data_IF_467267683968
#
_entry.id   IF_467267683968
#
_cell.length_a   1.000
_cell.length_b   1.000
_cell.length_c   1.000
_cell.angle_alpha   90.00
_cell.angle_beta   90.00
_cell.angle_gamma   90.00
#
_symmetry.space_group_name_H-M   'P 1'
#
loop_
_entity.id
_entity.type
_entity.pdbx_description
1 polymer ?
#
# COMPACT_ATOMS: atom_id res chain seq x y z
N UNK A 1 -7.81 42.16 -49.89
CA UNK A 1 -8.08 41.43 -48.27
C UNK A 1 -7.06 40.37 -47.51
N UNK A 2 -6.93 41.48 -46.93
CA UNK A 2 -5.51 40.91 -45.97
C UNK A 2 -6.39 40.38 -44.56
N UNK A 3 -6.30 39.10 -44.58
CA UNK A 3 -6.60 38.15 -43.51
C UNK A 3 -6.09 38.01 -42.41
N UNK A 4 -6.66 38.69 -41.30
CA UNK A 4 -6.62 38.89 -39.43
C UNK A 4 -7.31 37.86 -39.01
N UNK A 5 -6.67 36.96 -38.49
CA UNK A 5 -6.89 36.07 -37.40
C UNK A 5 -7.19 36.75 -35.97
N UNK A 6 -8.49 36.50 -35.48
CA UNK A 6 -8.27 37.10 -34.04
C UNK A 6 -7.36 36.03 -33.08
N UNK A 7 -6.19 37.40 -32.79
CA UNK A 7 -5.41 36.63 -31.31
C UNK A 7 -6.28 36.30 -29.97
N UNK A 8 -6.85 34.82 -30.12
CA UNK A 8 -7.33 34.11 -28.73
C UNK A 8 -6.14 35.19 -27.31
N UNK A 9 -6.98 35.80 -27.24
CA UNK A 9 -6.66 36.67 -26.00
C UNK A 9 -6.81 35.45 -24.82
N UNK A 10 -5.90 35.09 -24.15
CA UNK A 10 -5.89 34.37 -23.04
C UNK A 10 -5.86 34.89 -22.06
N UNK A 11 -7.75 34.76 -21.76
CA UNK A 11 -7.67 36.05 -20.22
C UNK A 11 -7.05 34.46 -19.23
N UNK A 12 -5.75 35.35 -18.66
CA UNK A 12 -5.60 34.14 -18.06
C UNK A 12 -6.10 34.41 -16.45
N UNK A 13 -7.21 33.31 -16.26
CA UNK A 13 -7.74 33.50 -15.13
C UNK A 13 -6.57 33.24 -13.81
N UNK A 14 -6.69 34.34 -13.10
CA UNK A 14 -6.06 34.44 -12.03
C UNK A 14 -6.65 33.19 -10.86
N UNK A 15 -7.53 32.51 -11.14
CA UNK A 15 -7.73 31.35 -10.78
C UNK A 15 -7.47 29.76 -10.47
N UNK A 16 -7.09 30.27 -12.39
CA UNK A 16 -6.36 28.96 -12.28
C UNK A 16 -4.93 28.45 -11.55
N UNK A 17 -4.25 30.10 -12.05
CA UNK A 17 -2.84 30.59 -11.36
C UNK A 17 -2.46 29.82 -9.87
N UNK A 18 -3.56 30.19 -8.81
CA UNK A 18 -4.19 29.95 -7.75
C UNK A 18 -4.32 28.60 -7.27
N UNK A 19 -4.80 28.01 -7.95
CA UNK A 19 -5.43 26.83 -8.00
C UNK A 19 -4.06 25.64 -8.21
N UNK A 20 -3.57 26.05 -9.53
CA UNK A 20 -2.30 25.28 -9.25
C UNK A 20 -0.86 25.48 -8.57
N UNK A 21 -1.28 26.61 -8.16
CA UNK A 21 -0.03 27.28 -7.09
C UNK A 21 -0.28 26.10 -5.46
N UNK A 22 -1.42 26.27 -5.36
CA UNK A 22 -2.56 25.28 -4.46
C UNK A 22 -1.92 23.76 -4.21
N UNK A 23 -2.16 23.47 -5.79
CA UNK A 23 -2.15 22.02 -6.02
C UNK A 23 -0.53 21.53 -6.00
N UNK A 24 0.33 22.10 -6.31
CA UNK A 24 1.97 22.36 -5.88
C UNK A 24 2.37 22.26 -4.91
N UNK A 25 2.09 22.71 -3.83
CA UNK A 25 2.20 23.92 -2.59
C UNK A 25 2.49 21.99 -1.58
N UNK A 26 3.97 22.55 -0.93
CA UNK A 26 4.57 21.53 -0.18
C UNK A 26 4.49 21.63 1.08
N UNK A 27 4.31 22.78 1.55
CA UNK A 27 3.88 23.75 2.97
C UNK A 27 2.79 23.36 3.81
N UNK A 28 1.19 23.14 3.39
CA UNK A 28 0.15 22.37 3.84
C UNK A 28 0.30 20.95 3.81
N UNK A 29 0.76 19.52 3.14
CA UNK A 29 0.46 18.58 3.60
C UNK A 29 1.92 18.09 4.47
N UNK A 30 3.43 18.93 4.49
CA UNK A 30 4.32 19.15 5.07
C UNK A 30 3.98 19.36 6.86
N UNK A 31 2.74 20.30 6.77
CA UNK A 31 2.68 20.91 8.44
C UNK A 31 1.81 19.67 8.65
N UNK A 32 0.77 19.44 8.04
CA UNK A 32 -0.13 18.13 9.07
C UNK A 32 0.80 17.01 9.03
N UNK A 33 2.15 16.65 8.08
CA UNK A 33 2.76 15.45 8.71
C UNK A 33 3.27 15.76 9.97
N UNK A 34 3.91 16.78 10.11
CA UNK A 34 4.72 17.43 10.88
C UNK A 34 3.59 17.66 12.37
N UNK A 35 2.15 18.16 12.09
CA UNK A 35 1.64 17.64 13.39
C UNK A 35 1.33 16.45 13.98
N UNK A 36 1.15 15.49 13.32
CA UNK A 36 0.91 14.29 13.73
C UNK A 36 1.88 13.68 14.18
N UNK A 37 3.10 13.46 13.59
CA UNK A 37 4.42 13.40 14.26
C UNK A 37 4.82 14.17 15.03
N UNK A 38 4.58 14.98 15.73
CA UNK A 38 4.76 15.54 16.90
C UNK A 38 3.40 15.38 18.18
N UNK A 39 2.22 14.65 17.89
CA UNK A 39 0.84 14.16 18.71
C UNK A 39 0.36 15.85 18.34
N UNK A 40 0.38 16.66 18.06
CA UNK A 40 -0.56 17.87 18.37
C UNK A 40 -1.48 17.63 18.23
N UNK A 41 -2.60 16.67 17.56
CA UNK A 41 -3.81 16.41 17.37
C UNK A 41 -4.07 15.77 18.89
N UNK A 42 -3.80 14.88 19.60
CA UNK A 42 -3.79 14.52 20.91
C UNK A 42 -3.55 15.53 21.89
N UNK A 43 -2.71 16.24 21.69
CA UNK A 43 -1.84 17.24 23.23
C UNK A 43 -2.92 18.28 23.12
N UNK A 44 -3.39 18.56 21.99
CA UNK A 44 -4.43 19.83 21.75
C UNK A 44 -5.86 19.31 22.31
N UNK A 45 -5.89 18.52 22.65
CA UNK A 45 -7.71 18.12 22.44
C UNK A 45 -8.07 18.36 23.89
N UNK A 46 -9.63 18.56 23.64
CA UNK A 46 -10.47 19.37 24.73
C UNK A 46 -10.39 20.64 24.98
N UNK A 47 -9.54 21.28 25.86
CA UNK A 47 -9.48 22.55 26.29
C UNK A 47 -8.41 23.27 25.61
N UNK A 48 -7.43 22.40 24.71
CA UNK A 48 -6.12 23.02 24.45
C UNK A 48 -5.20 22.92 25.04
N UNK A 49 -3.90 23.59 24.90
CA UNK A 49 -2.70 24.33 25.31
C UNK A 49 -1.95 25.56 25.06
N UNK A 50 -1.26 26.16 25.50
CA UNK A 50 -0.25 27.27 25.31
C UNK A 50 1.19 26.51 24.48
N UNK A 51 1.15 27.00 23.39
CA UNK A 51 2.68 26.82 22.94
C UNK A 51 3.59 26.86 23.43
N UNK A 52 4.22 27.99 24.24
CA UNK A 52 4.63 28.26 24.71
C UNK A 52 5.47 27.29 26.28
N UNK A 53 4.27 26.25 26.58
CA UNK A 53 4.08 25.30 27.26
C UNK A 53 4.72 24.56 26.73
N UNK A 54 3.70 23.32 25.24
CA UNK A 54 3.99 22.62 24.52
C UNK A 54 6.05 22.20 23.87
N UNK A 55 5.96 23.86 23.25
CA UNK A 55 7.48 23.61 22.47
C UNK A 55 8.45 23.42 23.62
N UNK A 56 8.72 23.52 24.67
CA UNK A 56 9.68 22.80 25.55
C UNK A 56 9.52 21.22 25.88
N UNK A 57 8.09 21.13 25.90
CA UNK A 57 7.87 19.84 26.49
C UNK A 57 8.24 19.08 25.01
N UNK A 58 7.94 19.06 23.82
CA UNK A 58 8.27 18.68 22.91
C UNK A 58 9.90 18.29 21.99
N UNK A 59 10.57 19.77 23.06
CA UNK A 59 11.79 19.52 22.77
C UNK A 59 11.95 20.53 20.91
N UNK A 60 11.22 21.62 20.92
CA UNK A 60 10.75 22.24 19.44
C UNK A 60 10.76 23.91 19.65
N UNK A 61 11.06 24.25 18.52
CA UNK A 61 11.16 25.80 18.30
C UNK A 61 9.46 26.66 19.13
N UNK A 62 9.46 27.28 20.06
CA UNK A 62 8.56 27.97 19.90
C UNK A 62 8.00 28.84 19.20
N UNK A 63 8.68 29.86 17.85
CA UNK A 63 8.60 29.75 16.82
C UNK A 63 8.06 29.34 15.94
N UNK A 64 8.89 27.92 15.45
CA UNK A 64 8.26 27.46 14.38
C UNK A 64 7.17 26.55 14.76
N UNK A 65 6.63 26.09 16.45
CA UNK A 65 5.30 25.67 16.58
C UNK A 65 4.51 26.34 16.45
N UNK A 66 4.78 27.88 16.95
CA UNK A 66 3.57 28.64 16.49
C UNK A 66 3.22 29.04 15.64
N UNK A 67 4.03 29.20 14.45
CA UNK A 67 4.29 29.48 12.93
C UNK A 67 3.52 27.85 11.73
N UNK A 68 3.73 26.96 12.21
CA UNK A 68 2.57 25.72 12.21
C UNK A 68 1.41 26.00 12.77
N UNK A 69 1.20 26.09 14.12
CA UNK A 69 -0.25 26.17 14.78
C UNK A 69 -1.05 27.17 13.85
N UNK A 70 -0.38 28.29 13.74
CA UNK A 70 -0.91 29.61 12.80
C UNK A 70 -1.57 28.90 11.31
N UNK A 71 -0.51 28.31 11.05
CA UNK A 71 -1.26 27.40 9.56
C UNK A 71 -2.16 26.46 9.74
N UNK A 72 -1.95 25.84 10.76
CA UNK A 72 -2.96 24.91 11.26
C UNK A 72 -4.14 25.44 10.94
N UNK A 73 -3.85 26.51 11.66
CA UNK A 73 -5.78 27.32 12.43
C UNK A 73 -6.50 27.86 10.94
N UNK A 74 -5.62 28.39 9.72
CA UNK A 74 -6.27 28.31 8.43
C UNK A 74 -6.95 27.25 7.42
N UNK A 75 -6.16 26.10 8.07
CA UNK A 75 -6.92 24.85 7.58
C UNK A 75 -7.92 24.20 8.26
N UNK A 76 -8.19 24.85 9.76
CA UNK A 76 -9.65 24.55 10.50
C UNK A 76 -8.98 23.48 11.48
N UNK A 77 -7.92 22.56 11.50
CA UNK A 77 -6.88 21.99 12.24
C UNK A 77 -7.44 21.68 13.48
N UNK A 78 -6.89 23.00 13.74
CA UNK A 78 -6.58 23.58 15.35
C UNK A 78 -7.73 24.91 15.04
N UNK A 79 -8.04 25.59 16.58
CA UNK A 79 -8.45 26.76 16.31
C UNK A 79 -7.53 27.88 18.13
N UNK A 80 -8.08 29.10 17.73
CA UNK A 80 -7.25 30.01 18.71
C UNK A 80 -8.21 30.08 20.12
N UNK A 81 -7.51 29.59 21.54
CA UNK A 81 -8.78 29.75 22.53
C UNK A 81 -8.09 31.29 22.82
N UNK A 82 -8.37 31.48 24.25
CA UNK A 82 -7.93 32.69 25.13
C UNK A 82 -6.36 32.48 25.77
N UNK A 83 -6.00 31.04 25.85
CA UNK A 83 -4.69 31.08 26.58
C UNK A 83 -4.11 29.73 25.74
N UNK A 84 -4.24 29.71 24.29
CA UNK A 84 -3.53 28.73 23.10
C UNK A 84 -4.43 28.31 21.85
N UNK A 85 -3.99 26.88 21.82
CA UNK A 85 -4.81 26.41 20.86
C UNK A 85 -5.55 24.98 21.01
N UNK A 86 -6.58 24.95 20.34
CA UNK A 86 -6.77 23.17 20.84
C UNK A 86 -7.41 22.84 19.03
N UNK A 87 -7.44 21.57 19.81
CA UNK A 87 -7.99 20.27 18.06
C UNK A 87 -9.43 20.73 17.91
N UNK A 88 -9.81 21.00 16.65
CA UNK A 88 -11.09 20.81 16.46
C UNK A 88 -11.54 19.22 15.96
N UNK A 89 -13.09 19.61 15.79
CA UNK A 89 -13.63 17.95 15.44
C UNK A 89 -13.03 17.87 13.66
N UNK A 90 -12.88 18.53 12.84
CA UNK A 90 -12.05 18.11 11.91
C UNK A 90 -10.28 17.89 11.94
N UNK A 91 -10.01 18.80 12.72
CA UNK A 91 -8.29 18.22 13.52
C UNK A 91 -8.08 17.14 14.07
N UNK A 92 -9.39 16.55 14.53
CA UNK A 92 -9.66 14.92 15.65
C UNK A 92 -9.50 13.91 14.53
N UNK A 93 -9.56 14.21 13.24
CA UNK A 93 -9.58 13.12 12.24
C UNK A 93 -7.81 12.76 11.78
N UNK A 94 -6.96 13.35 12.68
CA UNK A 94 -5.50 13.13 12.63
C UNK A 94 -5.19 12.70 13.75
N UNK A 95 -6.08 12.34 14.69
CA UNK A 95 -5.74 10.98 15.96
C UNK A 95 -5.75 10.19 15.90
N UNK A 96 -4.80 9.05 16.51
CA UNK A 96 -4.01 8.06 16.52
C UNK A 96 -5.51 7.25 16.74
N UNK A 97 -6.60 7.81 17.36
CA UNK A 97 -7.33 6.89 17.91
C UNK A 97 -9.07 6.85 16.78
N UNK A 98 -8.48 7.77 16.17
CA UNK A 98 -9.89 8.31 15.03
C UNK A 98 -10.53 7.11 14.15
N UNK A 99 -10.22 6.10 14.04
CA UNK A 99 -10.72 5.08 13.47
C UNK A 99 -9.80 4.92 12.30
N UNK A 100 -9.34 5.57 11.88
CA UNK A 100 -9.18 5.92 9.86
C UNK A 100 -7.10 5.67 10.19
N UNK A 101 -6.61 5.69 8.86
CA UNK A 101 -5.52 5.42 8.81
C UNK A 101 -4.58 6.71 8.35
N UNK A 102 -5.11 7.93 8.90
CA UNK A 102 -4.48 9.20 8.52
C UNK A 102 -2.86 9.73 9.57
N UNK A 103 -3.44 9.22 10.72
CA UNK A 103 -2.25 9.45 11.66
C UNK A 103 -1.09 8.73 11.20
N UNK A 104 -1.45 7.28 10.56
CA UNK A 104 -0.46 6.55 10.44
C UNK A 104 0.41 6.77 9.17
N UNK A 105 -0.37 7.09 8.14
CA UNK A 105 -0.08 7.59 7.11
C UNK A 105 0.75 9.08 7.17
N UNK A 106 0.56 9.76 7.90
CA UNK A 106 1.08 11.06 7.89
C UNK A 106 2.31 11.32 8.82
N UNK A 107 2.09 9.60 9.91
CA UNK A 107 3.57 10.66 10.63
C UNK A 107 5.24 10.03 10.11
N UNK A 108 6.16 10.72 10.58
CA UNK A 108 6.84 10.73 9.79
C UNK A 108 8.02 9.39 9.88
N UNK A 109 7.80 9.03 10.92
CA UNK A 109 8.71 7.89 11.71
C UNK A 109 7.93 6.17 11.49
N UNK A 110 6.76 6.39 10.59
CA UNK A 110 6.24 5.32 10.24
C UNK A 110 6.79 4.29 8.41
N UNK A 111 6.32 3.81 8.16
CA UNK A 111 7.29 3.22 7.01
C UNK A 111 6.33 4.07 5.74
N UNK A 112 4.87 4.09 5.64
CA UNK A 112 4.29 4.69 4.90
C UNK A 112 4.37 6.19 4.88
N UNK A 113 4.50 6.68 6.23
CA UNK A 113 4.62 8.67 6.17
C UNK A 113 6.11 8.83 5.60
N UNK A 114 7.31 8.16 5.77
CA UNK A 114 8.76 8.07 5.68
C UNK A 114 8.83 8.21 4.00
N UNK A 115 7.98 6.89 3.69
CA UNK A 115 8.28 6.55 2.17
C UNK A 115 7.63 7.29 1.47
N UNK A 116 6.29 8.63 1.87
CA UNK A 116 5.71 9.14 1.39
C UNK A 116 6.91 10.45 0.74
N UNK A 117 7.73 10.86 1.95
CA UNK A 117 9.06 11.97 1.55
C UNK A 117 9.51 11.29 0.18
N UNK A 118 9.96 10.48 -0.22
CA UNK A 118 10.86 9.94 -1.17
C UNK A 118 10.02 10.33 -2.86
N UNK A 119 8.67 10.93 -2.69
CA UNK A 119 8.21 12.01 -3.78
C UNK A 119 8.61 13.47 -4.03
N UNK A 120 9.34 13.73 -3.26
CA UNK A 120 10.47 14.95 -3.46
C UNK A 120 11.26 14.41 -4.65
N UNK A 121 11.87 13.24 -4.41
CA UNK A 121 12.88 12.05 -5.47
C UNK A 121 12.23 11.90 -6.89
N UNK A 122 10.74 12.45 -6.95
CA UNK A 122 9.69 11.73 -8.24
C UNK A 122 10.78 12.46 -9.52
N UNK A 123 11.29 13.29 -9.96
CA UNK A 123 12.07 13.94 -10.87
C UNK A 123 13.13 12.18 -11.31
N UNK A 124 13.65 12.04 -10.47
CA UNK A 124 14.53 10.79 -10.75
C UNK A 124 13.54 9.30 -11.37
N UNK A 125 12.71 8.96 -10.36
CA UNK A 125 11.85 8.14 -11.04
C UNK A 125 11.17 8.37 -12.69
N UNK A 126 10.66 9.41 -12.82
CA UNK A 126 10.06 9.77 -14.14
C UNK A 126 11.23 9.58 -15.26
N UNK A 127 12.29 10.18 -14.61
CA UNK A 127 13.67 10.23 -15.67
C UNK A 127 14.24 8.74 -15.85
N UNK A 128 14.41 7.61 -14.83
CA UNK A 128 15.12 6.47 -15.27
C UNK A 128 14.32 5.39 -14.89
N UNK A 129 12.64 5.72 -14.47
CA UNK A 129 12.01 4.21 -14.37
C UNK A 129 12.36 3.64 -13.41
N UNK A 130 13.77 4.11 -12.42
CA UNK A 130 13.55 3.33 -10.74
C UNK A 130 13.19 4.11 -9.78
N UNK A 131 12.86 3.04 -8.91
CA UNK A 131 12.59 3.83 -7.36
C UNK A 131 13.59 4.59 -6.86
N UNK A 132 12.87 5.48 -6.16
CA UNK A 132 14.08 7.04 -5.84
C UNK A 132 14.02 6.71 -4.09
N UNK A 133 13.71 6.10 -3.14
CA UNK A 133 13.57 6.03 -1.70
C UNK A 133 15.19 5.77 -1.63
N UNK A 134 15.74 5.13 -2.15
CA UNK A 134 17.16 4.43 -1.95
C UNK A 134 18.17 5.49 -2.14
N UNK A 135 17.32 7.00 -3.46
CA UNK A 135 17.95 7.86 -3.38
C UNK A 135 18.14 8.77 -2.21
N UNK A 136 17.29 8.86 -1.79
CA UNK A 136 16.50 9.76 -0.32
C UNK A 136 17.27 8.94 0.69
N UNK A 137 17.23 7.76 1.10
CA UNK A 137 17.37 6.60 1.91
C UNK A 137 18.71 6.11 2.29
N UNK A 138 19.45 6.26 1.23
CA UNK A 138 20.76 5.25 1.49
C UNK A 138 20.70 3.84 1.01
N UNK A 139 19.10 3.45 1.14
CA UNK A 139 19.30 1.84 0.73
C UNK A 139 17.60 1.56 0.58
N UNK A 140 16.89 0.39 -0.19
CA UNK A 140 15.87 0.15 -0.55
C UNK A 140 14.67 0.18 0.62
N UNK A 141 13.58 0.70 0.25
CA UNK A 141 12.52 0.07 0.91
C UNK A 141 12.35 -0.94 1.72
N UNK A 142 12.29 -2.01 1.48
CA UNK A 142 12.90 -3.08 1.98
C UNK A 142 13.71 -3.63 2.69
N UNK A 143 14.67 -3.53 2.23
CA UNK A 143 16.28 -3.54 3.25
C UNK A 143 16.52 -2.21 4.30
N UNK A 144 15.30 -1.27 4.47
CA UNK A 144 15.46 -0.34 5.42
C UNK A 144 14.17 -0.80 6.45
N UNK A 145 13.23 -1.50 6.02
CA UNK A 145 12.54 -2.09 6.63
C UNK A 145 13.08 -3.13 7.75
N UNK A 146 14.27 -4.23 6.97
CA UNK A 146 14.41 -4.82 7.85
C UNK A 146 15.69 -4.65 8.67
N UNK A 147 16.47 -3.01 8.55
CA UNK A 147 16.87 -2.58 9.95
C UNK A 147 16.38 -2.28 10.66
N UNK A 148 15.26 -1.70 10.22
CA UNK A 148 14.37 -0.73 11.03
C UNK A 148 13.03 -1.68 11.91
N UNK A 149 13.04 -2.20 12.66
CA UNK A 149 11.72 -2.54 13.65
C UNK A 149 10.50 -2.04 13.91
N UNK A 150 10.77 -1.03 14.38
CA UNK A 150 9.37 0.09 14.54
C UNK A 150 8.62 0.78 12.79
N UNK A 151 9.65 0.51 11.99
CA UNK A 151 8.75 0.76 10.68
C UNK A 151 8.24 -0.26 10.23
N UNK A 152 9.07 -1.70 10.14
CA UNK A 152 8.57 -3.04 9.66
C UNK A 152 7.53 -2.81 10.23
N UNK A 153 6.82 -3.30 11.90
CA UNK A 153 6.07 -2.91 12.73
C UNK A 153 4.70 -2.30 11.97
N UNK A 154 5.23 -0.80 11.61
CA UNK A 154 3.99 0.01 11.20
C UNK A 154 3.75 -0.18 9.57
N UNK A 155 4.28 -0.92 9.44
CA UNK A 155 3.79 -0.92 8.03
C UNK A 155 3.43 -2.43 7.88
N UNK A 156 3.40 -3.46 8.45
CA UNK A 156 2.30 -4.51 8.64
C UNK A 156 0.79 -4.23 9.10
N UNK A 157 1.11 -3.14 10.68
CA UNK A 157 -0.01 -2.85 10.54
C UNK A 157 -0.98 -2.02 9.59
N UNK A 158 -0.46 -1.48 8.98
CA UNK A 158 -0.47 -0.68 7.63
C UNK A 158 -1.36 -1.66 7.08
N UNK A 159 -0.44 -2.49 7.07
CA UNK A 159 -0.96 -3.19 4.95
C UNK A 159 -2.41 -4.00 5.83
N UNK A 160 -2.24 -4.62 7.42
CA UNK A 160 -3.42 -5.46 7.98
C UNK A 160 -4.91 -4.69 8.09
N UNK A 161 -4.50 -2.81 8.14
CA UNK A 161 -5.54 -2.11 8.41
C UNK A 161 -6.06 -1.91 7.08
N UNK A 162 -5.19 -1.62 6.13
CA UNK A 162 -5.95 -1.40 4.40
C UNK A 162 -6.76 -3.05 4.08
N UNK A 163 -6.31 -3.71 4.38
CA UNK A 163 -7.00 -5.03 3.99
C UNK A 163 -8.23 -5.43 5.00
N UNK A 164 -8.44 -5.00 6.17
CA UNK A 164 -9.32 -5.40 6.95
C UNK A 164 -10.94 -5.32 6.52
N UNK A 165 -10.81 -4.38 5.68
CA UNK A 165 -12.23 -4.21 5.90
C UNK A 165 -12.82 -4.72 4.21
N UNK A 166 -11.90 -5.30 3.27
CA UNK A 166 -11.87 -5.83 2.00
C UNK A 166 -11.63 -7.78 2.47
N UNK A 167 -11.01 -7.94 3.30
CA UNK A 167 -11.02 -9.61 3.60
C UNK A 167 -12.27 -10.12 3.71
N UNK A 168 -13.32 -9.75 4.44
CA UNK A 168 -14.76 -10.65 4.33
C UNK A 168 -15.25 -10.33 2.43
N UNK A 169 -15.37 -9.06 1.67
CA UNK A 169 -15.24 -9.30 0.12
C UNK A 169 -14.78 -9.61 -0.16
N UNK A 170 -13.40 -10.24 0.15
CA UNK A 170 -12.64 -11.45 -1.31
C UNK A 170 -12.99 -12.15 -0.56
N UNK A 171 -13.28 -13.16 0.19
CA UNK A 171 -13.37 -14.18 0.64
C UNK A 171 -14.90 -14.60 0.28
N UNK A 172 -15.40 -13.92 0.20
CA UNK A 172 -17.47 -13.65 0.23
C UNK A 172 -17.33 -13.88 -2.06
N UNK A 173 -16.35 -13.04 -2.54
CA UNK A 173 -16.38 -12.74 -4.07
C UNK A 173 -15.90 -13.78 -4.73
N UNK A 174 -15.16 -15.03 -4.44
CA UNK A 174 -14.69 -15.73 -4.88
C UNK A 174 -14.80 -17.11 -4.80
N UNK A 175 -15.02 -18.28 -5.46
CA UNK A 175 -15.32 -20.02 -4.96
C UNK A 175 -13.71 -20.50 -4.42
N UNK A 176 -13.60 -20.28 -3.53
CA UNK A 176 -12.27 -20.86 -3.21
C UNK A 176 -12.56 -22.72 -2.36
N UNK A 177 -14.08 -22.85 -2.75
CA UNK A 177 -13.95 -24.19 -1.71
C UNK A 177 -13.78 -25.61 -3.12
N UNK A 178 -13.44 -24.88 -4.28
CA UNK A 178 -13.18 -25.79 -5.24
C UNK A 178 -11.77 -26.36 -5.35
N UNK A 179 -10.98 -25.98 -4.26
CA UNK A 179 -9.57 -26.04 -4.03
C UNK A 179 -9.37 -26.93 -2.86
N UNK A 180 -8.35 -27.46 -2.94
CA UNK A 180 -8.25 -28.65 -2.02
C UNK A 180 -6.28 -28.46 -0.77
N UNK A 181 -6.06 -27.14 -1.62
CA UNK A 181 -4.96 -26.40 -1.37
C UNK A 181 -4.64 -24.79 -1.97
N UNK A 182 -4.26 -24.15 -0.81
CA UNK A 182 -3.78 -23.15 -1.59
C UNK A 182 -2.33 -22.82 -0.85
N UNK A 183 -1.67 -21.63 -1.30
CA UNK A 183 -0.50 -20.77 -0.70
C UNK A 183 -0.45 -19.89 -1.01
N UNK A 184 -0.31 -18.92 -0.32
CA UNK A 184 -0.13 -17.54 -0.22
C UNK A 184 1.11 -16.95 0.02
N UNK A 185 1.25 -16.54 -1.55
CA UNK A 185 2.52 -16.13 -1.52
C UNK A 185 2.57 -14.53 -1.15
N UNK A 186 3.86 -14.53 -0.15
CA UNK A 186 3.89 -13.33 0.29
C UNK A 186 2.41 -12.39 0.80
N UNK A 187 1.65 -13.63 1.73
CA UNK A 187 0.77 -13.93 2.70
C UNK A 187 0.77 -12.50 3.59
N UNK A 188 1.65 -12.09 4.15
CA UNK A 188 1.60 -11.13 5.33
C UNK A 188 1.43 -11.93 6.61
N UNK A 189 0.68 -11.32 7.41
CA UNK A 189 0.55 -11.87 8.80
C UNK A 189 -0.32 -12.69 8.74
N UNK A 190 -0.92 -13.06 7.33
CA UNK A 190 -1.95 -14.34 7.18
C UNK A 190 -3.22 -14.25 7.50
N UNK A 191 -3.81 -12.66 7.53
CA UNK A 191 -5.45 -12.85 7.96
C UNK A 191 -6.33 -12.81 7.21
N UNK A 192 -5.49 -12.77 5.81
CA UNK A 192 -6.66 -13.14 4.78
C UNK A 192 -6.95 -14.51 4.42
N UNK A 193 -5.16 -15.49 4.32
CA UNK A 193 -5.34 -17.10 4.32
C UNK A 193 -6.26 -17.64 5.88
N UNK A 194 -5.98 -16.93 7.01
CA UNK A 194 -6.97 -17.53 8.13
C UNK A 194 -8.45 -17.32 7.97
N UNK A 195 -9.05 -15.85 7.13
CA UNK A 195 -10.11 -16.01 6.71
C UNK A 195 -10.74 -17.11 5.70
N UNK A 196 -10.20 -16.73 4.88
CA UNK A 196 -10.24 -18.11 3.79
C UNK A 196 -10.94 -19.83 4.15
N UNK A 197 -9.29 -19.86 4.79
CA UNK A 197 -9.58 -21.48 5.88
C UNK A 197 -11.27 -21.39 6.49
N UNK A 198 -10.92 -20.61 7.41
CA UNK A 198 -12.05 -20.22 8.68
C UNK A 198 -13.35 -21.31 7.36
N UNK A 199 -13.94 -19.78 6.34
CA UNK A 199 -14.97 -20.48 5.34
C UNK A 199 -14.79 -21.25 4.84
N UNK A 200 -13.76 -22.17 4.36
CA UNK A 200 -13.22 -23.39 3.87
C UNK A 200 -12.97 -24.46 4.31
N UNK A 201 -13.79 -25.49 5.33
CA UNK A 201 -13.03 -26.39 6.08
C UNK A 201 -12.49 -27.65 5.69
N UNK A 202 -12.62 -27.83 4.34
CA UNK A 202 -12.02 -28.47 3.66
C UNK A 202 -10.54 -28.06 2.95
N UNK A 203 -10.18 -27.20 2.45
CA UNK A 203 -9.25 -26.26 2.47
C UNK A 203 -7.82 -26.37 3.00
N UNK A 204 -6.71 -26.70 3.32
CA UNK A 204 -5.66 -26.07 3.86
C UNK A 204 -4.91 -25.41 3.07
N UNK A 205 -4.07 -24.61 3.61
CA UNK A 205 -3.14 -23.63 3.09
C UNK A 205 -1.66 -23.35 4.25
N UNK A 206 -0.69 -23.10 2.74
CA UNK A 206 0.68 -22.52 2.92
C UNK A 206 0.79 -21.20 2.78
N UNK A 207 1.20 -20.19 3.84
CA UNK A 207 1.67 -19.24 3.59
C UNK A 207 3.68 -18.96 3.94
N UNK A 208 3.88 -18.33 2.88
CA UNK A 208 5.31 -17.54 2.32
C UNK A 208 5.86 -16.28 2.56
N UNK A 209 6.21 -15.74 4.17
CA UNK A 209 6.88 -14.85 3.72
C UNK A 209 8.16 -14.68 4.44
N UNK A 210 8.64 -13.38 4.78
CA UNK A 210 9.92 -13.30 5.66
C UNK A 210 9.70 -13.76 6.97
N UNK A 211 11.04 -14.01 7.78
CA UNK A 211 11.11 -14.23 8.79
C UNK A 211 10.00 -13.88 10.01
N UNK A 212 10.77 -12.92 10.15
CA UNK A 212 9.54 -11.94 11.08
C UNK A 212 7.95 -11.91 11.26
N UNK A 213 7.49 -12.12 9.46
CA UNK A 213 5.78 -11.60 9.19
C UNK A 213 5.26 -12.94 9.23
N UNK A 214 6.70 -14.44 8.79
CA UNK A 214 6.32 -15.59 8.89
C UNK A 214 5.73 -15.94 10.42
N UNK A 215 6.56 -15.46 11.39
CA UNK A 215 6.46 -16.23 13.14
C UNK A 215 5.26 -15.00 13.31
N UNK A 216 4.51 -13.83 12.79
CA UNK A 216 3.64 -13.25 13.19
C UNK A 216 2.32 -14.28 12.37
N UNK A 217 2.23 -14.86 11.50
CA UNK A 217 1.40 -15.60 10.91
C UNK A 217 1.40 -17.16 11.34
N UNK A 218 1.97 -17.17 12.04
CA UNK A 218 1.79 -18.90 12.35
C UNK A 218 1.00 -18.55 14.02
N UNK A 219 1.31 -16.87 14.58
CA UNK A 219 0.59 -17.08 15.50
C UNK A 219 -1.01 -16.34 15.33
N UNK A 220 -0.96 -16.00 14.45
CA UNK A 220 -2.40 -15.94 13.41
C UNK A 220 -2.77 -16.70 13.69
N UNK A 221 -2.36 -17.66 13.14
CA UNK A 221 -3.23 -19.26 12.62
C UNK A 221 -3.45 -20.18 13.84
N UNK A 222 -2.10 -20.05 14.97
CA UNK A 222 -2.53 -20.65 16.21
C UNK A 222 -3.49 -19.93 16.90
N UNK A 223 -4.06 -18.78 17.13
CA UNK A 223 -4.99 -18.24 17.50
C UNK A 223 -6.19 -18.48 16.86
N UNK A 224 -6.23 -18.04 15.27
CA UNK A 224 -7.74 -19.08 14.80
C UNK A 224 -7.99 -20.14 15.23
N UNK A 225 -6.96 -20.87 16.12
CA UNK A 225 -7.26 -22.73 15.41
C UNK A 225 -7.19 -23.65 14.16
N UNK A 226 -6.37 -22.73 13.71
CA UNK A 226 -5.60 -23.54 12.18
C UNK A 226 -4.82 -24.27 11.98
N UNK A 227 -3.98 -24.40 13.22
CA UNK A 227 -2.74 -24.93 13.06
C UNK A 227 -2.67 -26.41 12.43
N UNK A 228 -3.73 -27.10 12.37
CA UNK A 228 -3.54 -28.56 11.67
C UNK A 228 -3.84 -28.09 9.96
N UNK A 229 -4.35 -27.01 9.89
CA UNK A 229 -4.89 -26.90 8.41
C UNK A 229 -3.78 -26.04 7.68
N UNK A 230 -3.20 -24.92 8.65
CA UNK A 230 -2.26 -23.73 8.06
C UNK A 230 -0.56 -24.15 8.50
N UNK A 231 -0.03 -24.22 7.09
CA UNK A 231 1.55 -24.24 7.40
C UNK A 231 1.93 -22.99 6.83
N UNK A 232 3.52 -22.68 7.41
CA UNK A 232 3.85 -21.52 7.61
C UNK A 232 5.79 -21.62 6.67
N UNK A 233 6.20 -20.89 5.71
CA UNK A 233 7.73 -21.43 5.52
C UNK A 233 8.24 -19.64 5.77
N UNK A 234 9.06 -19.51 6.13
CA UNK A 234 9.82 -18.39 6.40
C UNK A 234 10.43 -18.15 5.29
N UNK A 235 10.73 -17.50 4.10
CA UNK A 235 11.73 -17.70 2.85
C UNK A 235 11.20 -16.14 2.32
N UNK A 236 11.91 -16.10 0.83
CA UNK A 236 11.82 -15.36 -0.19
C UNK A 236 11.51 -15.80 -1.42
N UNK A 237 9.69 -15.15 -1.77
CA UNK A 237 9.16 -15.58 -2.77
C UNK A 237 9.96 -15.89 -4.38
N UNK A 238 10.94 -14.77 -4.29
CA UNK A 238 12.31 -15.13 -5.44
C UNK A 238 12.91 -16.47 -5.15
N UNK A 239 12.67 -17.17 -4.36
CA UNK A 239 13.49 -18.67 -4.09
C UNK A 239 12.20 -19.44 -4.30
N UNK A 240 12.15 -20.51 -4.72
CA UNK A 240 11.27 -21.90 -5.01
C UNK A 240 10.51 -22.02 -4.21
N UNK A 241 9.13 -22.08 -3.89
CA UNK A 241 7.96 -22.23 -3.75
C UNK A 241 7.49 -23.21 -3.05
N UNK A 242 6.34 -23.84 -1.97
CA UNK A 242 6.06 -25.10 -1.82
C UNK A 242 5.10 -25.29 -3.37
N UNK A 243 5.90 -26.38 -3.31
CA UNK A 243 5.21 -27.05 -4.77
C UNK A 243 3.90 -28.10 -4.58
N UNK A 244 3.18 -28.40 -5.79
CA UNK A 244 1.90 -28.94 -6.20
C UNK A 244 0.97 -28.35 -5.21
N UNK A 245 0.66 -26.97 -5.23
CA UNK A 245 -0.70 -26.54 -4.57
C UNK A 245 -1.78 -26.22 -6.22
N UNK A 246 -3.15 -26.52 -5.37
CA UNK A 246 -3.92 -25.98 -6.39
C UNK A 246 -3.76 -24.89 -6.98
N UNK A 247 -3.77 -23.83 -5.74
CA UNK A 247 -3.28 -22.51 -6.60
C UNK A 247 -2.75 -21.66 -5.60
N UNK A 248 -2.27 -20.81 -6.34
CA UNK A 248 -0.97 -19.65 -5.75
C UNK A 248 -1.95 -18.56 -5.76
N UNK A 249 -1.85 -17.83 -4.53
CA UNK A 249 -2.27 -16.62 -4.71
C UNK A 249 -1.19 -15.54 -4.08
N UNK A 250 -1.68 -14.25 -4.63
CA UNK A 250 -0.80 -13.25 -4.72
C UNK A 250 -1.44 -11.72 -4.33
N UNK A 251 -1.98 -11.34 -3.29
CA UNK A 251 -2.41 -10.04 -2.99
C UNK A 251 -1.85 -8.35 -2.87
N UNK A 252 -1.92 -8.15 -3.40
CA UNK A 252 -0.71 -6.44 -3.19
C UNK A 252 0.40 -7.28 -3.36
N UNK A 253 0.84 -8.00 -4.63
CA UNK A 253 2.34 -8.16 -4.16
C UNK A 253 2.91 -7.30 -5.94
N UNK A 254 2.74 -8.13 -6.38
CA UNK A 254 3.05 -7.57 -8.49
C UNK A 254 3.55 -6.12 -8.28
N UNK A 255 2.45 -5.65 -7.87
CA UNK A 255 2.51 -4.15 -7.94
C UNK A 255 3.13 -3.35 -7.23
N UNK A 256 3.92 -3.91 -5.95
CA UNK A 256 5.20 -3.66 -5.57
C UNK A 256 6.35 -3.77 -6.20
N UNK A 257 6.74 -4.06 -7.39
CA UNK A 257 7.47 -4.98 -8.28
C UNK A 257 7.69 -4.45 -9.87
N UNK A 258 9.31 -4.01 -10.13
CA UNK A 258 9.35 -3.73 -11.45
C UNK A 258 8.40 -5.00 -12.58
N UNK A 259 8.70 -5.04 -14.06
CA UNK A 259 8.15 -5.86 -15.11
C UNK A 259 9.39 -7.06 -14.66
N UNK A 260 10.55 -6.62 -14.48
CA UNK A 260 11.54 -8.24 -14.32
C UNK A 260 11.30 -9.00 -13.35
N UNK A 261 11.02 -7.97 -11.73
CA UNK A 261 10.83 -8.93 -10.78
C UNK A 261 9.33 -9.59 -10.41
N UNK A 262 8.32 -9.01 -11.29
CA UNK A 262 7.17 -9.82 -11.55
C UNK A 262 7.16 -10.96 -11.97
N UNK A 263 7.79 -10.84 -13.17
CA UNK A 263 7.99 -12.13 -14.85
C UNK A 263 8.78 -13.14 -13.42
N UNK A 264 9.77 -12.64 -12.76
CA UNK A 264 10.75 -13.74 -11.45
C UNK A 264 9.58 -14.12 -10.80
N UNK A 265 9.10 -13.93 -9.92
CA UNK A 265 7.66 -13.99 -8.69
C UNK A 265 6.67 -14.81 -9.86
N UNK A 266 6.19 -14.89 -10.51
CA UNK A 266 5.27 -15.75 -11.46
C UNK A 266 5.89 -16.57 -12.19
N UNK A 267 7.04 -16.66 -12.22
CA UNK A 267 8.26 -17.84 -12.82
C UNK A 267 8.20 -19.08 -11.29
N UNK A 268 8.30 -18.00 -10.38
CA UNK A 268 8.65 -19.38 -9.16
C UNK A 268 7.09 -19.76 -9.15
N UNK A 269 5.86 -19.35 -9.00
CA UNK A 269 4.39 -19.78 -8.79
C UNK A 269 4.48 -21.00 -9.84
N UNK A 270 4.75 -20.96 -10.93
CA UNK A 270 4.69 -21.74 -12.21
C UNK A 270 5.45 -22.71 -12.19
N UNK A 271 6.96 -22.57 -11.66
CA UNK A 271 7.86 -23.84 -11.36
C UNK A 271 7.18 -24.44 -10.16
N UNK A 272 6.49 -23.88 -8.85
CA UNK A 272 6.09 -24.83 -7.50
C UNK A 272 4.47 -25.05 -8.44
N UNK A 273 3.99 -24.81 -9.71
CA UNK A 273 2.53 -25.20 -10.17
C UNK A 273 2.48 -27.09 -11.06
N UNK A 274 1.45 -27.34 -11.10
CA UNK A 274 0.89 -28.16 -11.52
C UNK A 274 0.74 -27.87 -12.79
N UNK A 275 0.54 -28.74 -13.87
CA UNK A 275 -0.71 -27.82 -15.02
C UNK A 275 -2.11 -28.05 -15.00
N UNK A 276 -2.98 -28.47 -13.83
CA UNK A 276 -3.84 -28.29 -13.36
C UNK A 276 -4.31 -27.22 -12.36
N UNK A 277 -2.90 -26.64 -11.46
CA UNK A 277 -3.18 -25.56 -10.66
C UNK A 277 -3.64 -23.98 -11.52
N UNK A 278 -4.03 -23.36 -9.96
CA UNK A 278 -4.39 -21.89 -10.83
C UNK A 278 -3.44 -20.79 -10.27
N UNK A 279 -2.97 -19.61 -10.74
CA UNK A 279 -2.26 -18.69 -10.25
C UNK A 279 -3.46 -17.83 -10.21
N UNK A 280 -3.67 -16.87 -9.24
CA UNK A 280 -4.23 -16.03 -8.67
C UNK A 280 -3.93 -14.76 -8.23
N UNK A 281 -3.77 -13.29 -9.15
CA UNK A 281 -3.38 -12.20 -8.27
C UNK A 281 -4.70 -11.54 -8.50
N UNK A 282 -4.57 -10.67 -7.08
CA UNK A 282 -5.63 -9.96 -6.16
C UNK A 282 -5.33 -8.50 -6.14
N UNK A 283 -5.36 -7.72 -6.78
CA UNK A 283 -4.50 -6.24 -7.19
C UNK A 283 -5.66 -5.23 -7.47
N UNK A 284 -5.03 -3.91 -7.26
CA UNK A 284 -6.52 -3.05 -7.22
C UNK A 284 -5.75 -2.48 -9.50
N UNK A 285 -6.82 -3.08 -10.12
CA UNK A 285 -6.28 -3.17 -11.75
C UNK A 285 -6.30 -1.60 -12.30
N UNK A 286 -5.55 -1.54 -12.93
CA UNK A 286 -5.29 -0.22 -13.50
C UNK A 286 -6.42 0.46 -14.86
N UNK A 287 -6.72 1.39 -14.30
CA UNK A 287 -7.79 2.01 -15.11
C UNK A 287 -9.55 1.49 -14.57
N UNK A 288 -9.39 0.77 -13.42
CA UNK A 288 -10.30 0.39 -13.01
C UNK A 288 -10.38 0.96 -11.54
N UNK A 289 -9.79 0.48 -10.62
CA UNK A 289 -9.21 0.47 -9.06
C UNK A 289 -8.53 1.26 -8.25
N UNK A 290 -7.31 1.59 -9.16
CA UNK A 290 -6.49 2.10 -9.01
C UNK A 290 -6.53 3.85 -9.34
N UNK A 291 -5.95 4.44 -8.21
CA UNK A 291 -5.56 5.98 -8.38
C UNK A 291 -4.51 6.30 -9.07
N UNK A 292 -4.31 7.59 -10.00
CA UNK A 292 -3.15 7.71 -10.58
C UNK A 292 -2.01 8.05 -9.74
N UNK A 293 -2.73 8.30 -8.43
CA UNK A 293 -1.50 8.80 -7.49
C UNK A 293 -1.07 7.89 -6.60
N UNK A 294 -1.81 7.13 -6.34
CA UNK A 294 -1.34 5.68 -5.77
C UNK A 294 0.19 4.98 -7.02
N UNK A 295 0.06 5.01 -8.58
CA UNK A 295 1.30 4.93 -9.43
C UNK A 295 2.01 5.45 -9.10
N UNK A 296 2.03 6.67 -8.63
CA UNK A 296 3.37 7.61 -8.63
C UNK A 296 4.02 7.33 -6.97
N UNK A 297 3.61 7.04 -6.33
CA UNK A 297 3.92 6.53 -5.26
C UNK A 297 4.36 5.14 -5.37
N UNK A 298 3.82 3.85 -6.23
CA UNK A 298 4.30 2.57 -5.94
C UNK A 298 5.76 2.80 -7.47
N UNK A 299 5.50 3.88 -8.24
CA UNK A 299 6.97 3.65 -9.11
C UNK A 299 7.89 4.82 -7.99
N UNK A 300 7.94 5.67 -7.31
CA UNK A 300 8.84 6.18 -6.50
C UNK A 300 9.31 5.14 -5.11
N UNK A 301 8.65 4.56 -3.94
CA UNK A 301 8.83 3.56 -3.26
C UNK A 301 9.52 2.56 -3.43
N UNK A 302 8.73 1.65 -4.66
CA UNK A 302 9.40 0.23 -4.77
C UNK A 302 9.66 0.03 -6.07
N UNK A 303 9.60 0.77 -7.06
CA UNK A 303 9.75 0.55 -8.31
C UNK A 303 8.47 0.08 -9.07
N UNK A 304 7.86 -0.21 -8.19
CA UNK A 304 6.34 -0.86 -9.12
C UNK A 304 5.72 -0.27 -9.96
N UNK A 305 4.19 -0.63 -10.10
CA UNK A 305 3.06 0.31 -10.62
C UNK A 305 1.96 -0.62 -10.63
N UNK A 306 0.73 -0.10 -10.77
CA UNK A 306 -0.36 -0.65 -10.90
C UNK A 306 -0.77 -0.89 -12.88
N UNK A 307 -0.65 -2.53 -12.56
CA UNK A 307 -1.08 -2.76 -14.01
C UNK A 307 -2.54 -3.02 -14.51
N UNK A 308 -2.61 -2.64 -15.96
CA UNK A 308 -3.87 -2.83 -16.37
C UNK A 308 -4.30 -4.23 -16.54
N UNK A 309 -5.30 -5.05 -17.36
CA UNK A 309 -5.64 -6.11 -17.29
C UNK A 309 -5.51 -6.19 -18.37
N UNK A 310 -4.53 -5.89 -19.70
CA UNK A 310 -3.86 -6.09 -20.81
C UNK A 310 -2.38 -6.39 -19.98
N UNK A 311 -1.97 -5.75 -19.38
CA UNK A 311 -0.67 -5.66 -19.27
C UNK A 311 -0.40 -6.90 -18.26
N UNK A 312 -1.22 -7.20 -17.17
CA UNK A 312 -1.09 -8.66 -16.68
C UNK A 312 -1.49 -9.91 -17.67
N UNK A 313 -1.72 -9.99 -18.39
CA UNK A 313 -2.35 -10.57 -19.38
C UNK A 313 -0.96 -11.15 -20.39
N UNK A 314 -0.18 -10.37 -20.74
CA UNK A 314 1.41 -9.94 -20.85
C UNK A 314 2.04 -10.79 -20.30
N UNK A 315 2.28 -9.92 -19.28
CA UNK A 315 3.29 -10.78 -18.26
C UNK A 315 3.14 -12.37 -17.83
N UNK A 316 1.43 -12.44 -17.79
CA UNK A 316 1.27 -14.20 -17.91
C UNK A 316 1.35 -14.98 -18.48
N UNK A 317 1.32 -14.58 -19.95
CA UNK A 317 1.32 -15.08 -21.12
C UNK A 317 3.28 -15.76 -21.46
N UNK A 318 3.99 -14.97 -21.00
CA UNK A 318 5.22 -15.43 -21.02
C UNK A 318 6.15 -16.85 -20.36
N UNK A 319 4.86 -16.96 -19.39
CA UNK A 319 5.02 -18.41 -18.19
C UNK A 319 4.36 -19.35 -18.62
N UNK A 320 3.44 -19.24 -20.18
CA UNK A 320 2.32 -20.21 -20.56
C UNK A 320 1.16 -20.05 -20.05
N UNK A 321 0.70 -18.55 -19.11
CA UNK A 321 -0.79 -18.79 -18.66
C UNK A 321 -1.30 -18.34 -19.22
N UNK A 322 -2.94 -18.21 -19.29
CA UNK A 322 -3.77 -17.51 -20.04
C UNK A 322 -4.75 -17.20 -18.69
N UNK A 323 -5.03 -15.75 -18.56
CA UNK A 323 -6.14 -15.38 -17.64
C UNK A 323 -7.40 -15.89 -18.32
N UNK A 324 -8.17 -16.66 -17.10
CA UNK A 324 -9.45 -17.34 -17.84
C UNK A 324 -10.86 -16.57 -17.13
N UNK A 325 -10.45 -15.98 -15.80
CA UNK A 325 -11.37 -15.17 -15.20
C UNK A 325 -10.13 -13.64 -14.79
N UNK A 326 -11.39 -12.30 -14.66
CA UNK A 326 -11.27 -11.20 -13.74
C UNK A 326 -12.69 -11.30 -13.10
N UNK A 327 -12.58 -11.11 -12.30
CA UNK A 327 -13.80 -10.70 -10.90
C UNK A 327 -13.74 -10.02 -9.95
N UNK A 328 -14.23 -8.26 -10.12
CA UNK A 328 -14.13 -7.98 -8.94
C UNK A 328 -14.98 -8.24 -7.53
N UNK A 329 -13.58 -8.15 -6.39
CA UNK A 329 -13.83 -9.15 -5.33
C UNK A 329 -13.99 -8.27 -4.06
N UNK A 330 -13.82 -6.85 -3.94
CA UNK A 330 -14.16 -5.81 -2.99
C UNK A 330 -14.04 -4.67 -3.74
N UNK A 331 -14.52 -3.51 -3.14
CA UNK A 331 -14.49 -2.29 -3.54
C UNK A 331 -12.93 -1.71 -4.02
N UNK A 332 -11.88 -2.41 -3.62
CA UNK A 332 -10.98 -1.93 -4.33
C UNK A 332 -9.41 -2.54 -5.24
N UNK A 333 -10.51 -3.76 -5.35
CA UNK A 333 -9.60 -4.78 -6.27
C UNK A 333 -10.19 -5.64 -6.56
N UNK A 334 -9.59 -6.58 -8.30
CA UNK A 334 -10.37 -7.54 -8.75
C UNK A 334 -9.22 -8.72 -8.51
N UNK A 335 -9.75 -9.90 -8.71
CA UNK A 335 -9.25 -11.12 -8.70
C UNK A 335 -8.99 -11.39 -10.15
N UNK A 336 -7.76 -11.66 -10.86
CA UNK A 336 -7.69 -12.08 -12.14
C UNK A 336 -7.15 -13.64 -11.58
N UNK A 337 -7.49 -15.00 -12.23
CA UNK A 337 -7.46 -15.78 -12.48
C UNK A 337 -6.84 -16.34 -13.27
N UNK A 338 -5.79 -16.86 -13.56
CA UNK A 338 -4.61 -17.72 -14.72
C UNK A 338 -4.86 -19.15 -14.47
N UNK A 339 -4.98 -19.84 -15.71
CA UNK A 339 -4.89 -21.37 -15.66
C UNK A 339 -3.89 -21.46 -17.06
N UNK A 340 -2.86 -22.25 -16.84
CA UNK A 340 -2.26 -23.14 -17.42
C UNK A 340 -2.93 -23.43 -19.27
N UNK A 341 -1.73 -23.19 -20.27
CA UNK A 341 -2.32 -23.28 -21.97
C UNK A 341 -2.05 -24.62 -21.66
N UNK A 342 -3.14 -25.23 -22.18
CA UNK A 342 -2.80 -26.74 -22.56
C UNK A 342 -2.39 -27.03 -23.81
N UNK A 343 -2.18 -26.33 -24.85
CA UNK A 343 -1.80 -26.16 -25.70
C UNK A 343 0.30 -26.07 -25.93
N UNK A 344 0.46 -25.53 -24.58
CA UNK A 344 2.30 -25.08 -24.65
C UNK A 344 2.58 -27.10 -24.08
N UNK A 345 1.79 -27.43 -23.64
CA UNK A 345 2.19 -29.19 -23.49
C UNK A 345 2.78 -30.15 -24.15
N UNK A 346 2.90 -29.88 -25.44
CA UNK A 346 3.28 -31.05 -26.16
C UNK A 346 4.88 -30.60 -26.55
N UNK A 347 5.50 -30.04 -26.25
CA UNK A 347 7.10 -30.25 -26.16
C UNK A 347 8.18 -30.31 -25.12
N UNK A 348 8.67 -31.55 -25.12
CA UNK A 348 9.58 -32.26 -23.83
C UNK A 348 9.19 -33.47 -23.96
#
# INVERSE_FOLDING_TARGET
MTDLAPWIVVVHNENAIAELSRLAGLATPMALRVAVTLGLPERLAGDGDDPARLAPELDVSAVGLTLLLNHLTTLGVVERTATGYRTTAFGAHLRADAGNMLATLLHLDTAGGRGELALVELAHSVTTGQEAYSRRYGQDFWADLAEHPHLRASFDRQMTRRLRDEVPQIVAGFDWSRFGTLVDVGGGRGHLLAAILTANPRLRGHLLDLAPTAADARQTFADAGLGDRAEVTAGSFFDPLPAGADAYLMVDILHDWDDEHADRILSRCVEAATPASRVLVVEPVGGEHASTGIDLVMLTLYGGRERRADEFRTLAAAHGLVLDTMTTVSGGRSLLEFRFDATVGTKG
#
